data_IF_531439026484
#
_entry.id   IF_531439026484
#
_cell.length_a   1.000
_cell.length_b   1.000
_cell.length_c   1.000
_cell.angle_alpha   90.00
_cell.angle_beta   90.00
_cell.angle_gamma   90.00
#
_symmetry.space_group_name_H-M   'P 1'
#
loop_
_entity.id
_entity.type
_entity.pdbx_description
1 polymer ?
#
# COMPACT_ATOMS: atom_id res chain seq x y z
N UNK A 1 19.19 -10.59 17.46
CA UNK A 1 19.95 -10.10 16.40
C UNK A 1 21.28 -12.16 16.63
N UNK A 2 20.93 -12.98 15.71
CA UNK A 2 21.72 -14.32 15.83
C UNK A 2 21.81 -14.68 14.19
N UNK A 3 22.48 -14.17 13.17
CA UNK A 3 22.15 -14.53 11.96
C UNK A 3 23.32 -14.31 10.76
N UNK A 4 24.40 -14.83 11.16
CA UNK A 4 25.72 -14.80 10.50
C UNK A 4 25.86 -16.41 10.22
N UNK A 5 25.63 -16.92 10.73
CA UNK A 5 26.29 -18.61 10.58
C UNK A 5 24.62 -19.60 10.13
N UNK A 6 23.72 -19.12 9.08
CA UNK A 6 22.69 -20.13 9.01
C UNK A 6 22.58 -20.25 7.45
N UNK A 7 23.58 -19.69 7.05
CA UNK A 7 24.12 -20.30 5.66
C UNK A 7 25.51 -21.20 5.81
N UNK A 8 25.71 -22.35 5.05
CA UNK A 8 27.40 -22.96 4.32
C UNK A 8 27.99 -22.30 3.43
N UNK A 9 29.10 -22.43 3.25
CA UNK A 9 30.14 -21.88 2.48
C UNK A 9 29.84 -22.33 0.74
N UNK A 10 28.48 -22.71 0.26
CA UNK A 10 28.41 -23.14 -1.11
C UNK A 10 26.72 -21.56 -1.02
N UNK A 11 26.33 -21.38 0.26
CA UNK A 11 25.55 -20.34 0.07
C UNK A 11 23.86 -21.08 0.44
N UNK A 12 23.79 -22.45 0.35
CA UNK A 12 22.44 -23.28 1.37
C UNK A 12 21.81 -23.14 2.51
N UNK A 13 21.23 -23.56 2.92
CA UNK A 13 20.52 -23.59 4.36
C UNK A 13 21.28 -24.56 4.83
N UNK A 14 22.23 -24.41 5.81
CA UNK A 14 22.42 -26.04 5.92
C UNK A 14 21.60 -26.68 7.38
N UNK A 15 21.18 -27.71 6.57
CA UNK A 15 20.25 -28.72 7.30
C UNK A 15 18.76 -27.90 7.82
N UNK A 16 18.16 -26.20 7.68
CA UNK A 16 16.96 -25.83 8.11
C UNK A 16 16.06 -27.04 7.38
N UNK A 17 15.15 -27.26 8.34
CA UNK A 17 13.76 -28.02 7.65
C UNK A 17 12.90 -27.46 6.90
N UNK A 18 12.30 -27.61 6.37
CA UNK A 18 11.09 -26.70 5.72
C UNK A 18 10.37 -25.88 6.33
N UNK A 19 9.91 -24.85 6.42
CA UNK A 19 9.35 -24.13 7.00
C UNK A 19 7.89 -24.04 6.48
N UNK A 20 7.06 -24.20 7.70
CA UNK A 20 5.97 -24.28 7.28
C UNK A 20 5.18 -23.35 6.32
N UNK A 21 5.43 -21.73 6.66
CA UNK A 21 5.07 -20.72 5.77
C UNK A 21 6.19 -19.75 5.81
N UNK A 22 6.45 -19.56 4.17
CA UNK A 22 7.30 -18.25 4.18
C UNK A 22 6.66 -17.36 3.31
N UNK A 23 6.46 -15.63 4.29
CA UNK A 23 6.25 -14.98 4.20
C UNK A 23 7.30 -14.16 3.34
N UNK A 24 6.62 -13.13 2.03
CA UNK A 24 7.38 -12.55 1.21
C UNK A 24 6.86 -11.13 1.15
N UNK A 25 8.16 -10.16 1.67
CA UNK A 25 7.53 -8.63 2.01
C UNK A 25 7.11 -8.08 3.57
N UNK A 26 7.84 -7.35 3.90
CA UNK A 26 7.53 -6.55 5.57
C UNK A 26 6.75 -5.47 5.88
N UNK A 27 5.93 -5.27 4.38
CA UNK A 27 4.50 -4.29 4.60
C UNK A 27 3.34 -4.97 5.89
N UNK A 28 2.72 -4.32 6.19
CA UNK A 28 1.43 -4.41 7.16
C UNK A 28 0.63 -6.18 6.25
N UNK A 29 0.75 -6.02 5.24
CA UNK A 29 0.00 -7.42 5.10
C UNK A 29 0.87 -8.59 5.18
N UNK A 30 1.90 -8.58 4.96
CA UNK A 30 3.48 -9.60 5.34
C UNK A 30 3.18 -10.15 6.52
N UNK A 31 3.29 -8.92 7.56
CA UNK A 31 3.44 -9.02 9.00
C UNK A 31 2.19 -9.61 9.76
N UNK A 32 1.07 -9.50 9.07
CA UNK A 32 -0.57 -9.69 9.48
C UNK A 32 -0.63 -11.18 9.56
N UNK A 33 0.20 -11.77 7.91
CA UNK A 33 0.31 -12.99 7.42
C UNK A 33 1.05 -13.75 8.63
N UNK A 34 1.95 -13.39 9.04
CA UNK A 34 2.96 -14.02 9.85
C UNK A 34 2.49 -13.92 10.97
N UNK A 35 1.83 -13.20 11.72
CA UNK A 35 0.71 -13.41 12.59
C UNK A 35 -0.34 -14.21 13.06
N UNK A 36 -1.04 -14.15 12.02
CA UNK A 36 -2.32 -15.09 11.67
C UNK A 36 -1.45 -16.53 11.47
N UNK A 37 -0.35 -16.54 10.93
CA UNK A 37 0.32 -17.87 10.55
C UNK A 37 0.71 -18.69 11.73
N UNK A 38 1.87 -17.88 12.67
CA UNK A 38 2.27 -18.25 14.05
C UNK A 38 0.71 -18.66 15.27
N UNK A 39 -0.19 -17.93 15.18
CA UNK A 39 -1.24 -18.05 15.47
C UNK A 39 -2.15 -19.36 15.65
N UNK A 40 -1.94 -19.59 14.43
CA UNK A 40 -2.48 -21.19 14.21
C UNK A 40 -1.59 -22.30 13.97
N UNK A 41 -0.13 -21.94 14.54
CA UNK A 41 0.26 -23.15 15.18
C UNK A 41 1.49 -23.28 14.05
N UNK A 42 2.00 -22.55 13.20
CA UNK A 42 2.50 -22.89 11.88
C UNK A 42 3.84 -22.72 12.30
N UNK A 43 5.36 -22.45 11.96
CA UNK A 43 6.83 -22.27 12.27
C UNK A 43 6.75 -21.33 10.43
N UNK A 44 7.25 -19.65 11.28
CA UNK A 44 7.04 -18.49 9.86
C UNK A 44 8.53 -18.41 9.81
N UNK A 45 8.81 -18.06 8.26
CA UNK A 45 10.23 -17.28 8.08
C UNK A 45 9.60 -15.92 7.23
N UNK A 46 9.88 -14.37 8.01
CA UNK A 46 9.61 -13.65 6.80
C UNK A 46 10.78 -13.11 6.59
N UNK A 47 10.56 -12.67 5.06
CA UNK A 47 11.75 -12.57 4.12
C UNK A 47 11.32 -10.34 3.97
N UNK A 48 12.07 -9.52 4.24
CA UNK A 48 11.96 -8.57 4.30
C UNK A 48 12.85 -7.47 3.68
N UNK A 49 12.64 -6.57 2.65
CA UNK A 49 13.61 -5.40 2.47
C UNK A 49 13.03 -3.67 2.92
N UNK A 50 11.81 -3.98 3.76
CA UNK A 50 11.64 -2.66 3.93
C UNK A 50 10.21 -2.92 4.51
N UNK A 51 9.52 -1.86 3.91
CA UNK A 51 7.76 -1.72 5.47
C UNK A 51 7.07 -1.17 3.78
N UNK A 52 7.16 -0.88 2.95
CA UNK A 52 6.90 -0.27 1.91
C UNK A 52 6.32 1.25 2.06
N UNK A 53 4.91 1.13 1.63
CA UNK A 53 3.71 2.73 2.05
C UNK A 53 2.95 2.17 3.32
N UNK A 54 3.51 0.86 4.45
CA UNK A 54 2.66 0.73 5.27
C UNK A 54 2.40 1.26 5.99
N UNK A 55 3.85 2.10 6.71
CA UNK A 55 4.25 3.00 7.99
C UNK A 55 3.07 4.57 7.56
N UNK A 56 2.86 4.81 6.58
CA UNK A 56 1.96 5.80 5.84
C UNK A 56 0.58 5.38 5.73
N UNK A 57 0.03 4.50 6.05
CA UNK A 57 -1.33 4.32 6.23
C UNK A 57 -1.80 4.95 7.54
N UNK A 58 -2.66 6.21 7.16
CA UNK A 58 -3.43 7.28 8.26
C UNK A 58 -4.62 6.80 8.88
N UNK A 59 -5.32 5.86 8.10
CA UNK A 59 -6.43 5.27 8.55
C UNK A 59 -6.91 4.08 7.79
N UNK A 60 -8.12 3.46 8.63
CA UNK A 60 -8.46 2.62 7.53
C UNK A 60 -10.24 2.41 7.91
N UNK A 61 -11.12 1.54 6.84
CA UNK A 61 -12.46 1.86 6.72
C UNK A 61 -13.32 0.30 7.35
N UNK A 62 -13.76 0.85 9.13
CA UNK A 62 -14.36 -0.24 9.40
C UNK A 62 -16.38 0.38 9.93
N UNK A 63 -16.98 -0.58 9.38
CA UNK A 63 -18.37 -0.15 10.17
C UNK A 63 -18.99 -0.23 11.05
N UNK A 64 -18.14 0.67 12.35
CA UNK A 64 -18.12 1.11 14.11
C UNK A 64 -19.57 1.79 14.08
N UNK A 65 -20.23 2.16 13.24
CA UNK A 65 -21.29 3.42 13.61
C UNK A 65 -23.03 1.94 13.78
N UNK A 66 -23.76 2.88 14.71
CA UNK A 66 -24.98 2.23 14.38
C UNK A 66 -25.64 2.16 13.16
N UNK A 67 -25.58 3.31 12.50
CA UNK A 67 -26.15 3.78 11.42
C UNK A 67 -25.05 3.21 10.37
N UNK A 68 -24.44 2.61 9.94
CA UNK A 68 -23.46 2.08 9.33
C UNK A 68 -23.74 0.66 9.26
N UNK A 69 -23.66 0.28 7.83
CA UNK A 69 -23.31 -2.00 7.68
C UNK A 69 -22.48 -2.51 6.87
N UNK A 70 -22.84 -3.66 6.87
CA UNK A 70 -21.61 -4.31 6.03
C UNK A 70 -22.15 -4.02 4.39
N UNK A 71 -23.07 -3.98 4.42
CA UNK A 71 -24.03 -3.92 3.01
C UNK A 71 -23.84 -2.44 2.53
N UNK A 72 -23.90 -1.29 3.74
CA UNK A 72 -23.62 -0.17 2.95
C UNK A 72 -22.12 0.24 2.41
N UNK A 73 -20.74 -0.76 3.06
CA UNK A 73 -19.78 -0.47 3.10
C UNK A 73 -19.55 -1.01 1.66
N UNK A 74 -20.17 -2.51 1.56
CA UNK A 74 -19.58 -3.34 0.06
C UNK A 74 -20.74 -2.64 -0.91
N UNK A 75 -21.00 -1.81 -0.92
CA UNK A 75 -22.18 -0.64 -2.03
C UNK A 75 -21.40 0.13 -2.43
N UNK A 76 -20.85 1.41 -1.21
CA UNK A 76 -19.82 2.07 -1.50
C UNK A 76 -19.19 1.46 -2.08
N UNK A 77 -18.13 0.56 -2.36
CA UNK A 77 -16.86 -0.09 -2.31
C UNK A 77 -17.19 -0.51 -4.07
N UNK A 78 -18.29 -0.82 -4.01
CA UNK A 78 -18.33 -1.40 -5.60
C UNK A 78 -18.66 -0.75 -6.54
N UNK A 79 -19.07 0.69 -5.64
CA UNK A 79 -19.58 1.80 -6.95
C UNK A 79 -18.58 2.72 -7.12
N UNK A 80 -17.42 2.83 -6.02
CA UNK A 80 -15.93 3.60 -6.54
C UNK A 80 -15.06 2.53 -7.27
N UNK A 81 -15.47 1.47 -7.57
CA UNK A 81 -14.80 0.59 -8.09
C UNK A 81 -15.04 1.00 -9.79
N UNK A 82 -15.98 1.30 -9.57
CA UNK A 82 -16.42 1.50 -10.99
C UNK A 82 -16.96 -0.26 -12.13
N UNK A 83 -16.69 -1.24 -11.47
CA UNK A 83 -17.46 -2.40 -12.31
C UNK A 83 -16.19 -3.14 -12.24
N UNK A 84 -14.75 -3.11 -11.84
CA UNK A 84 -13.71 -3.84 -11.80
C UNK A 84 -13.54 -4.44 -10.21
N UNK A 85 -14.23 -4.33 -9.61
CA UNK A 85 -14.42 -5.11 -8.30
C UNK A 85 -15.01 -6.81 -8.64
N UNK A 86 -14.43 -7.54 -8.02
CA UNK A 86 -14.94 -9.13 -7.51
C UNK A 86 -15.75 -8.51 -6.42
N UNK A 87 -16.70 -9.14 -6.82
CA UNK A 87 -17.84 -8.98 -5.30
C UNK A 87 -17.89 -9.88 -4.51
N UNK A 88 -17.44 -10.82 -4.23
CA UNK A 88 -16.91 -12.04 -3.31
C UNK A 88 -15.25 -11.30 -2.29
N UNK A 89 -14.53 -10.65 -3.23
CA UNK A 89 -13.63 -10.17 -2.61
C UNK A 89 -14.08 -8.91 -1.14
N UNK A 90 -14.70 -7.97 -2.27
CA UNK A 90 -15.40 -6.85 -1.45
C UNK A 90 -16.16 -7.24 -0.50
N UNK A 91 -16.91 -8.12 -0.52
CA UNK A 91 -17.94 -9.05 0.63
C UNK A 91 -16.92 -9.33 1.91
N UNK A 92 -16.21 -10.11 1.21
CA UNK A 92 -14.72 -10.53 2.48
C UNK A 92 -14.38 -9.45 3.16
N UNK A 93 -13.36 -8.83 2.36
CA UNK A 93 -13.14 -7.05 3.20
C UNK A 93 -13.93 -6.29 3.88
N UNK A 94 -15.31 -5.97 3.44
CA UNK A 94 -16.14 -5.47 4.04
C UNK A 94 -16.50 -6.16 5.73
N UNK A 95 -17.03 -7.72 5.57
CA UNK A 95 -17.42 -8.57 6.71
C UNK A 95 -16.39 -8.50 7.57
N UNK A 96 -15.17 -8.88 6.92
CA UNK A 96 -14.21 -9.15 8.00
C UNK A 96 -12.97 -8.22 8.58
N UNK A 97 -13.49 -7.07 8.53
CA UNK A 97 -13.15 -5.74 8.89
C UNK A 97 -14.05 -5.06 9.80
N UNK A 98 -14.64 -5.69 10.39
CA UNK A 98 -15.69 -5.77 11.63
C UNK A 98 -14.55 -6.20 12.63
N UNK A 99 -14.17 -7.10 12.84
CA UNK A 99 -13.17 -8.15 13.60
C UNK A 99 -11.76 -6.58 14.18
N UNK A 100 -11.55 -6.00 13.29
CA UNK A 100 -10.59 -4.96 13.39
C UNK A 100 -11.14 -4.25 14.82
N UNK A 101 -12.18 -3.67 15.35
CA UNK A 101 -12.57 -2.98 16.17
C UNK A 101 -12.72 -3.58 17.35
N UNK A 102 -12.43 -4.95 17.68
CA UNK A 102 -12.25 -5.78 18.73
C UNK A 102 -10.57 -5.83 18.75
N UNK A 103 -9.60 -5.71 17.72
CA UNK A 103 -8.26 -5.99 17.94
C UNK A 103 -7.20 -4.89 17.97
N UNK A 104 -8.01 -3.26 17.43
CA UNK A 104 -7.23 -2.41 17.66
C UNK A 104 -8.07 -1.11 18.42
N UNK A 105 -7.46 -0.25 19.42
CA UNK A 105 -7.83 0.51 20.46
C UNK A 105 -8.25 1.91 19.31
N UNK A 106 -8.80 1.77 18.17
CA UNK A 106 -9.04 3.00 17.60
C UNK A 106 -9.40 4.32 18.08
N UNK A 107 -8.83 5.51 18.21
CA UNK A 107 -9.24 6.58 18.36
C UNK A 107 -10.69 6.82 18.68
N UNK A 108 -10.75 7.73 19.86
CA UNK A 108 -12.56 8.03 20.23
C UNK A 108 -12.42 9.31 21.14
N UNK A 109 -13.93 10.06 20.84
CA UNK A 109 -14.24 11.37 21.26
C UNK A 109 -14.51 11.59 22.74
N UNK A 110 -14.07 12.57 22.87
CA UNK A 110 -14.96 12.41 24.78
C UNK A 110 -15.97 11.88 25.29
N UNK A 111 -16.84 11.81 24.54
CA UNK A 111 -18.21 11.37 24.99
C UNK A 111 -18.21 9.44 24.37
N UNK A 112 -16.66 9.27 24.26
CA UNK A 112 -16.36 7.37 24.10
C UNK A 112 -17.06 7.37 22.63
N UNK A 113 -17.40 7.85 21.54
CA UNK A 113 -17.77 7.54 20.51
C UNK A 113 -16.44 7.46 19.30
N UNK A 114 -16.79 6.47 18.23
CA UNK A 114 -15.27 6.35 17.37
C UNK A 114 -14.99 7.99 16.95
N UNK A 115 -13.60 8.68 16.90
CA UNK A 115 -13.17 9.64 15.74
C UNK A 115 -12.97 8.94 14.32
N UNK A 116 -14.01 9.62 13.77
CA UNK A 116 -14.24 8.79 12.43
C UNK A 116 -14.27 10.09 11.25
N UNK A 117 -13.37 9.77 10.09
CA UNK A 117 -12.92 10.85 9.26
C UNK A 117 -14.62 9.84 7.90
N UNK A 118 -14.62 10.69 6.97
CA UNK A 118 -15.70 10.45 5.92
C UNK A 118 -14.52 10.30 4.50
N UNK A 119 -13.95 9.72 4.06
CA UNK A 119 -13.37 9.42 2.42
C UNK A 119 -14.18 9.76 1.59
N UNK A 120 -14.29 10.12 0.52
CA UNK A 120 -14.59 10.22 -0.69
C UNK A 120 -15.07 8.78 -1.19
N UNK A 121 -16.27 8.81 -1.85
CA UNK A 121 -16.61 7.79 -2.07
C UNK A 121 -17.44 6.63 -0.92
N UNK A 122 -17.54 7.26 -0.13
CA UNK A 122 -17.97 6.53 1.36
C UNK A 122 -19.82 7.50 1.80
N UNK A 123 -20.24 6.78 1.58
CA UNK A 123 -21.78 7.22 1.74
C UNK A 123 -21.87 7.85 3.61
N UNK A 124 -21.43 7.71 4.34
CA UNK A 124 -21.03 7.94 5.90
C UNK A 124 -19.77 7.58 6.32
N UNK A 125 -19.34 8.48 7.50
CA UNK A 125 -17.90 8.85 8.11
C UNK A 125 -18.00 6.72 8.56
N UNK A 126 -16.72 6.46 8.23
CA UNK A 126 -16.39 5.16 8.74
C UNK A 126 -14.97 4.88 8.86
N UNK A 127 -13.64 5.52 8.89
CA UNK A 127 -12.83 5.79 8.55
C UNK A 127 -11.81 6.15 9.95
N UNK A 128 -11.56 5.19 10.66
CA UNK A 128 -10.79 4.81 11.71
C UNK A 128 -9.11 5.08 11.65
N UNK A 129 -8.65 5.57 13.06
CA UNK A 129 -7.26 5.77 13.18
C UNK A 129 -6.60 5.25 14.47
N UNK A 130 -5.46 5.53 14.70
CA UNK A 130 -4.54 5.40 15.97
C UNK A 130 -3.65 6.49 16.10
N UNK A 131 -4.24 7.52 16.29
CA UNK A 131 -2.89 8.91 16.28
C UNK A 131 -2.55 9.51 14.92
N UNK A 132 -3.50 8.56 14.34
CA UNK A 132 -3.67 9.59 12.43
C UNK A 132 -2.56 8.77 11.86
N UNK A 133 -1.56 7.12 12.06
CA UNK A 133 -0.68 6.53 11.94
C UNK A 133 -0.84 5.68 12.35
N UNK A 134 -2.25 4.57 12.09
CA UNK A 134 -2.44 3.25 12.25
C UNK A 134 -1.88 2.36 11.50
N UNK A 135 -0.65 2.50 10.26
CA UNK A 135 -0.01 1.43 9.57
C UNK A 135 1.17 1.26 10.71
N UNK A 136 1.61 2.71 11.26
CA UNK A 136 2.88 2.43 11.83
C UNK A 136 2.61 1.85 12.87
N UNK A 137 1.32 2.30 13.60
CA UNK A 137 0.85 1.41 14.92
C UNK A 137 0.62 0.44 15.12
N UNK A 138 -0.04 -0.52 13.82
CA UNK A 138 0.05 -1.83 14.00
C UNK A 138 1.21 -2.84 13.79
N UNK A 139 1.62 -2.14 12.57
CA UNK A 139 3.59 -2.47 12.18
C UNK A 139 4.22 -2.85 13.80
N UNK A 140 4.19 -1.74 14.60
CA UNK A 140 5.26 -1.83 15.61
C UNK A 140 4.53 -2.87 16.78
N UNK A 141 3.09 -2.80 16.88
CA UNK A 141 2.63 -4.26 17.88
C UNK A 141 2.97 -4.92 17.44
N UNK A 142 2.16 -5.75 16.21
CA UNK A 142 2.58 -6.90 15.28
C UNK A 142 4.27 -7.44 15.15
N UNK A 143 4.84 -6.74 15.20
CA UNK A 143 6.33 -7.09 15.36
C UNK A 143 6.68 -7.44 16.89
N UNK A 144 6.48 -6.50 17.53
CA UNK A 144 6.30 -6.72 19.08
C UNK A 144 5.89 -8.47 19.54
N UNK A 145 4.79 -8.88 19.36
CA UNK A 145 4.22 -9.38 19.63
C UNK A 145 4.71 -10.54 19.04
N UNK A 146 5.85 -10.24 17.45
CA UNK A 146 5.85 -11.83 17.15
C UNK A 146 7.56 -11.74 17.58
N UNK A 147 8.11 -10.89 18.36
CA UNK A 147 9.51 -11.09 18.77
C UNK A 147 10.09 -12.64 19.32
N UNK A 148 10.76 -13.07 18.47
CA UNK A 148 11.39 -14.26 19.26
C UNK A 148 10.36 -15.65 18.17
N UNK A 149 9.06 -15.23 17.68
CA UNK A 149 8.26 -16.34 17.02
C UNK A 149 8.43 -16.42 15.88
N UNK A 150 9.25 -15.18 15.38
CA UNK A 150 9.48 -15.20 13.35
C UNK A 150 10.79 -15.17 13.31
N UNK A 151 11.38 -16.40 12.31
CA UNK A 151 12.37 -15.84 12.19
C UNK A 151 12.50 -15.00 11.07
N UNK A 152 12.97 -13.65 10.92
CA UNK A 152 12.76 -11.90 10.34
C UNK A 152 14.31 -12.29 9.53
N UNK A 153 14.44 -12.56 7.84
CA UNK A 153 15.84 -12.59 7.36
C UNK A 153 15.23 -10.87 6.50
N UNK A 154 16.57 -10.47 6.58
CA UNK A 154 16.30 -9.17 6.26
C UNK A 154 17.25 -9.19 4.51
N UNK A 155 16.17 -9.04 3.46
CA UNK A 155 16.60 -9.37 2.41
C UNK A 155 15.73 -9.49 1.40
N UNK A 156 15.88 -10.00 -0.03
CA UNK A 156 15.14 -10.45 -1.27
C UNK A 156 14.86 -11.80 -1.65
N UNK A 157 13.37 -12.08 -1.78
CA UNK A 157 13.06 -13.40 -2.36
C UNK A 157 13.70 -12.91 -4.01
N UNK A 158 13.76 -13.31 -4.87
CA UNK A 158 13.96 -13.22 -6.40
C UNK A 158 13.30 -14.15 -6.95
N UNK A 159 13.18 -14.96 -6.39
CA UNK A 159 12.66 -16.47 -7.58
C UNK A 159 11.77 -17.25 -6.44
N UNK A 160 10.98 -18.06 -7.10
CA UNK A 160 9.68 -18.80 -6.25
C UNK A 160 9.93 -19.91 -7.59
N UNK A 161 10.59 -21.34 -6.99
CA UNK A 161 9.99 -22.62 -7.81
C UNK A 161 9.42 -23.35 -7.00
N UNK A 162 8.42 -24.12 -7.76
CA UNK A 162 8.00 -25.89 -7.09
C UNK A 162 9.60 -26.99 -7.08
N UNK A 163 9.57 -27.43 -5.94
CA UNK A 163 10.67 -28.50 -5.75
C UNK A 163 9.48 -29.68 -5.00
N UNK A 164 9.26 -30.74 -5.38
CA UNK A 164 8.15 -31.77 -5.49
C UNK A 164 6.72 -31.28 -4.59
N UNK A 165 6.49 -31.17 -3.35
CA UNK A 165 5.62 -30.78 -2.68
C UNK A 165 5.87 -29.39 -2.18
N UNK A 166 6.86 -28.89 -2.37
CA UNK A 166 7.33 -27.65 -1.58
C UNK A 166 7.58 -26.46 -3.15
N UNK A 167 7.41 -25.31 -1.92
CA UNK A 167 7.48 -24.22 -2.56
C UNK A 167 9.31 -23.88 -1.86
N UNK A 168 10.01 -23.30 -3.22
CA UNK A 168 11.56 -22.61 -2.83
C UNK A 168 11.49 -21.37 -2.95
N UNK A 169 11.82 -20.66 -2.41
CA UNK A 169 12.46 -18.99 -2.76
C UNK A 169 14.12 -19.09 -2.44
N UNK A 170 14.20 -18.38 -3.74
CA UNK A 170 15.60 -18.05 -3.88
C UNK A 170 15.70 -16.38 -3.20
N UNK A 171 16.48 -16.84 -2.29
CA UNK A 171 16.65 -15.45 -1.57
C UNK A 171 18.11 -14.43 -1.84
N UNK A 172 18.04 -13.38 -1.93
CA UNK A 172 19.14 -12.50 -1.86
C UNK A 172 19.36 -11.63 -0.53
N UNK A 173 20.57 -11.77 -0.03
CA UNK A 173 21.05 -11.04 1.04
C UNK A 173 20.82 -9.76 0.75
N UNK A 174 20.53 -8.49 1.43
CA UNK A 174 21.25 -7.61 0.94
C UNK A 174 22.86 -7.47 2.39
N UNK A 175 24.04 -7.30 1.34
CA UNK A 175 25.20 -7.00 2.59
C UNK A 175 25.43 -5.99 2.88
N UNK A 176 25.77 -5.72 4.16
CA UNK A 176 26.17 -4.65 4.90
C UNK A 176 26.85 -3.98 4.28
N UNK A 177 27.81 -3.70 3.14
CA UNK A 177 28.53 -3.45 2.72
C UNK A 177 28.17 -2.72 1.23
N UNK A 178 27.04 -3.27 0.62
CA UNK A 178 27.15 -2.70 -0.96
C UNK A 178 27.51 -4.08 -2.22
N UNK A 179 28.12 -4.57 -1.59
CA UNK A 179 28.84 -5.89 -2.22
C UNK A 179 27.77 -6.73 -2.65
N UNK A 180 27.40 -7.04 -3.58
CA UNK A 180 26.55 -8.00 -4.75
C UNK A 180 27.15 -9.49 -3.86
N UNK A 181 26.52 -10.22 -2.95
CA UNK A 181 26.76 -11.62 -2.22
C UNK A 181 26.43 -12.24 -4.08
N UNK A 182 27.27 -13.25 -4.44
CA UNK A 182 26.69 -14.38 -5.37
C UNK A 182 26.27 -15.72 -4.64
N UNK A 183 26.67 -15.73 -3.00
CA UNK A 183 25.49 -16.85 -2.99
C UNK A 183 23.67 -16.42 -3.01
N UNK A 184 22.58 -17.19 -3.41
CA UNK A 184 21.57 -17.21 -3.03
C UNK A 184 21.10 -18.18 -2.69
N UNK A 185 21.30 -17.71 -1.17
CA UNK A 185 20.46 -18.94 -0.27
C UNK A 185 18.98 -19.80 -0.60
N UNK A 186 18.50 -20.67 -0.40
CA UNK A 186 17.42 -21.39 -0.84
C UNK A 186 16.33 -21.93 0.68
N UNK A 187 15.41 -20.80 0.78
CA UNK A 187 14.37 -21.51 1.93
C UNK A 187 13.34 -22.50 1.32
N UNK A 188 13.25 -23.25 2.27
CA UNK A 188 12.13 -24.29 1.54
C UNK A 188 10.84 -24.28 2.50
N UNK A 189 9.58 -24.30 1.79
CA UNK A 189 8.69 -23.56 2.27
C UNK A 189 7.35 -24.72 2.28
N UNK A 190 6.58 -25.17 2.70
CA UNK A 190 5.25 -25.89 2.38
C UNK A 190 4.20 -25.22 1.62
N UNK A 191 4.30 -23.82 2.49
CA UNK A 191 3.23 -22.76 1.60
C UNK A 191 3.77 -21.00 1.64
N UNK A 192 3.98 -20.07 1.05
CA UNK A 192 4.32 -18.98 0.39
C UNK A 192 3.22 -17.61 0.05
N UNK A 193 3.23 -16.75 1.35
CA UNK A 193 2.65 -15.96 1.26
C UNK A 193 3.04 -14.50 0.44
N UNK A 194 2.72 -14.49 -0.61
CA UNK A 194 3.37 -13.00 -1.51
C UNK A 194 2.83 -11.81 -1.25
N UNK A 195 3.45 -11.26 -0.28
CA UNK A 195 2.95 -10.05 0.35
C UNK A 195 3.67 -8.72 -0.04
N UNK A 196 4.55 -8.55 -1.12
CA UNK A 196 5.72 -7.66 -1.59
C UNK A 196 4.91 -5.97 -1.95
N UNK A 197 3.58 -5.65 -2.07
CA UNK A 197 3.03 -4.65 -2.72
C UNK A 197 3.06 -4.35 -4.11
N UNK A 198 2.54 -3.46 -4.55
CA UNK A 198 2.25 -3.00 -5.54
C UNK A 198 3.76 -2.44 -6.79
N UNK A 199 3.37 -1.91 -7.46
CA UNK A 199 4.23 -1.55 -8.79
C UNK A 199 4.19 -0.17 -9.23
N UNK A 200 3.66 0.93 -8.08
CA UNK A 200 3.79 2.42 -9.22
C UNK A 200 5.40 2.58 -8.29
N UNK A 201 6.43 2.38 -7.79
CA UNK A 201 7.52 2.12 -7.66
C UNK A 201 8.79 1.95 -8.79
N UNK A 202 8.03 1.60 -9.68
CA UNK A 202 8.70 1.53 -10.90
C UNK A 202 8.64 2.52 -11.79
N UNK A 203 7.90 3.90 -11.67
CA UNK A 203 7.46 4.73 -12.64
C UNK A 203 8.69 6.09 -11.95
N UNK A 204 9.37 6.94 -12.82
CA UNK A 204 10.27 8.22 -12.81
C UNK A 204 9.42 9.15 -11.43
N UNK A 205 8.40 9.61 -11.55
CA UNK A 205 7.72 10.61 -10.66
C UNK A 205 6.70 9.35 -10.11
N UNK A 206 6.58 9.03 -8.80
CA UNK A 206 5.64 8.19 -7.83
C UNK A 206 6.13 8.52 -6.50
N UNK A 207 4.87 8.44 -5.86
CA UNK A 207 5.30 8.85 -4.16
C UNK A 207 5.47 7.40 -3.14
N UNK A 208 6.11 6.54 -4.43
CA UNK A 208 6.11 5.23 -3.77
C UNK A 208 7.49 4.97 -3.61
N UNK A 209 8.30 4.20 -2.83
CA UNK A 209 9.52 3.73 -2.91
C UNK A 209 9.76 2.76 -4.07
N UNK A 210 11.35 3.18 -4.25
CA UNK A 210 11.61 2.90 -5.93
C UNK A 210 11.98 0.75 -5.99
N UNK A 211 12.03 0.29 -4.26
CA UNK A 211 11.43 -0.84 -4.18
C UNK A 211 10.24 -1.77 -4.97
N UNK A 212 9.22 -0.85 -4.86
CA UNK A 212 7.75 -1.32 -5.39
C UNK A 212 7.77 -1.57 -6.53
N UNK A 213 7.94 -2.37 -7.26
CA UNK A 213 8.33 -2.66 -8.37
C UNK A 213 7.30 -3.91 -9.43
N UNK A 214 6.57 -4.40 -7.83
CA UNK A 214 5.25 -5.28 -8.76
C UNK A 214 6.42 -6.86 -8.70
N UNK A 215 7.78 -7.10 -7.96
CA UNK A 215 8.78 -8.38 -7.98
C UNK A 215 7.77 -9.42 -7.60
N UNK A 216 6.85 -9.58 -6.81
CA UNK A 216 6.11 -10.91 -6.28
C UNK A 216 4.84 -10.87 -7.23
N UNK A 217 4.27 -10.51 -8.28
CA UNK A 217 3.62 -10.60 -9.02
C UNK A 217 4.16 -11.86 -10.40
N UNK A 218 5.77 -11.04 -11.12
CA UNK A 218 6.58 -11.38 -11.84
C UNK A 218 7.18 -12.90 -11.32
N UNK A 219 7.47 -13.49 -9.86
CA UNK A 219 7.44 -14.45 -9.58
C UNK A 219 6.34 -15.26 -10.03
N UNK A 220 5.49 -15.05 -9.47
CA UNK A 220 3.86 -15.49 -9.53
C UNK A 220 3.46 -16.33 -11.09
N UNK A 221 3.89 -15.30 -11.66
CA UNK A 221 3.36 -15.31 -12.78
C UNK A 221 4.19 -16.37 -13.11
N UNK A 222 5.43 -16.61 -13.34
CA UNK A 222 6.28 -17.97 -13.59
C UNK A 222 5.86 -19.19 -12.91
N UNK A 223 5.09 -19.38 -11.96
CA UNK A 223 4.56 -20.52 -11.58
C UNK A 223 3.57 -20.44 -12.12
N UNK A 224 2.46 -19.65 -13.13
CA UNK A 224 1.39 -19.94 -13.98
C UNK A 224 0.34 -18.98 -13.18
N UNK A 225 0.52 -18.10 -12.46
CA UNK A 225 -0.48 -17.33 -11.50
C UNK A 225 -1.19 -16.48 -12.91
N UNK A 226 -2.41 -16.03 -12.73
CA UNK A 226 -3.38 -15.33 -13.74
C UNK A 226 -2.90 -13.70 -13.13
N UNK A 227 -3.45 -12.59 -13.81
CA UNK A 227 -3.04 -11.34 -13.50
C UNK A 227 -4.35 -10.76 -14.06
N UNK A 228 -4.72 -9.59 -13.69
CA UNK A 228 -5.80 -8.51 -13.91
C UNK A 228 -5.00 -7.17 -14.16
N UNK A 229 -5.85 -6.70 -14.69
CA UNK A 229 -5.93 -5.23 -14.51
C UNK A 229 -4.34 -4.30 -14.37
N UNK A 230 -3.40 -5.06 -15.05
CA UNK A 230 -1.86 -4.49 -15.06
C UNK A 230 -1.54 -3.00 -15.25
N UNK A 231 -2.06 -2.49 -15.83
CA UNK A 231 -2.11 -1.15 -16.59
C UNK A 231 -2.71 0.02 -15.51
N UNK A 232 -3.66 -0.61 -14.76
CA UNK A 232 -4.67 0.21 -13.60
C UNK A 232 -4.04 1.03 -12.62
N UNK A 233 -3.88 2.18 -12.28
CA UNK A 233 -3.11 2.89 -11.51
C UNK A 233 -4.12 4.05 -10.76
N UNK A 234 -4.15 3.83 -9.54
CA UNK A 234 -4.61 5.28 -9.03
C UNK A 234 -3.48 6.39 -8.62
N UNK A 235 -4.08 7.51 -8.93
CA UNK A 235 -2.98 8.76 -8.90
C UNK A 235 -3.37 9.31 -7.73
N UNK A 236 -1.97 9.52 -6.78
CA UNK A 236 -2.71 11.25 -5.74
C UNK A 236 -2.09 12.58 -6.55
N UNK A 237 -3.28 13.02 -6.50
CA UNK A 237 -3.34 14.36 -7.55
C UNK A 237 -2.06 15.30 -6.98
N UNK A 238 -1.41 15.45 -5.55
CA UNK A 238 -0.86 16.43 -5.19
C UNK A 238 0.27 16.05 -4.55
N UNK A 239 1.49 15.55 -5.38
CA UNK A 239 2.33 15.11 -5.18
C UNK A 239 3.32 16.22 -5.53
N UNK A 240 4.31 16.97 -4.68
CA UNK A 240 5.25 17.56 -4.91
C UNK A 240 6.12 17.58 -6.20
N UNK A 241 5.75 18.28 -6.92
CA UNK A 241 6.82 18.31 -8.24
C UNK A 241 8.45 19.15 -8.01
N UNK A 242 7.89 20.22 -7.28
CA UNK A 242 9.09 21.07 -6.57
C UNK A 242 9.00 21.44 -5.28
N UNK A 243 10.05 21.98 -4.63
CA UNK A 243 11.21 21.66 -4.65
C UNK A 243 11.71 20.36 -4.35
N UNK A 244 13.66 20.47 -5.75
CA UNK A 244 14.04 18.60 -5.85
C UNK A 244 13.74 18.12 -4.60
N UNK A 245 14.20 18.40 -3.06
CA UNK A 245 14.34 17.21 -2.05
C UNK A 245 12.79 17.25 -1.31
N UNK A 246 12.05 17.29 -2.30
CA UNK A 246 10.69 17.04 -1.56
C UNK A 246 9.43 16.40 -2.42
N UNK A 247 10.31 16.45 -3.84
CA UNK A 247 9.94 15.71 -4.97
C UNK A 247 9.32 14.22 -4.75
N UNK A 248 7.95 13.74 -4.93
CA UNK A 248 7.64 12.24 -4.78
C UNK A 248 7.26 12.14 -3.52
N UNK A 249 6.87 13.46 -2.87
CA UNK A 249 6.46 13.69 -1.37
C UNK A 249 5.01 13.99 -1.33
N UNK A 250 3.67 12.82 -1.04
CA UNK A 250 2.73 13.67 -0.95
C UNK A 250 2.15 15.12 -0.16
N UNK A 251 1.45 16.16 -0.74
CA UNK A 251 0.81 16.76 0.00
C UNK A 251 -0.67 16.33 0.18
N UNK A 252 -1.12 17.06 1.38
CA UNK A 252 -2.53 16.48 1.99
C UNK A 252 -4.02 17.32 1.14
N UNK A 253 -4.24 16.55 -0.11
CA UNK A 253 -5.45 16.96 -0.85
C UNK A 253 -6.81 17.59 -0.39
N UNK A 254 -6.51 17.28 1.34
CA UNK A 254 -8.25 17.71 1.70
C UNK A 254 -8.12 19.21 1.87
N UNK A 255 -7.57 19.69 1.98
CA UNK A 255 -6.81 20.93 2.29
C UNK A 255 -7.94 21.91 0.70
N UNK A 256 -8.22 21.36 -0.38
CA UNK A 256 -9.32 21.97 -1.35
C UNK A 256 -10.23 22.26 -0.06
N UNK A 257 -11.12 21.43 0.54
CA UNK A 257 -12.08 21.69 1.41
C UNK A 257 -12.10 22.64 2.33
N UNK A 258 -10.77 23.21 2.66
CA UNK A 258 -10.50 24.24 3.72
C UNK A 258 -10.36 25.28 2.62
N UNK A 259 -10.61 25.77 1.28
CA UNK A 259 -10.22 27.09 0.70
C UNK A 259 -8.77 27.24 -0.28
N UNK A 260 -7.96 26.12 -0.22
CA UNK A 260 -6.42 25.51 -1.26
C UNK A 260 -7.60 25.83 -2.51
N UNK A 261 -6.91 26.12 -3.40
CA UNK A 261 -7.07 26.08 -4.94
C UNK A 261 -5.87 25.48 -5.69
N UNK A 262 -6.57 24.93 -6.96
CA UNK A 262 -5.71 24.82 -8.40
C UNK A 262 -5.46 25.97 -9.09
N UNK A 263 -4.27 26.29 -9.46
CA UNK A 263 -3.72 27.15 -10.48
C UNK A 263 -2.77 26.67 -11.73
N UNK A 264 -3.25 26.98 -12.87
CA UNK A 264 -2.94 26.67 -14.09
C UNK A 264 -1.58 27.83 -13.74
N UNK A 265 -0.64 27.63 -15.14
CA UNK A 265 0.24 28.48 -15.29
C UNK A 265 0.33 29.84 -15.82
N UNK A 266 -0.98 30.24 -16.08
CA UNK A 266 -1.55 31.21 -16.51
C UNK A 266 -2.40 32.28 -15.22
N UNK A 267 -2.45 31.69 -13.93
CA UNK A 267 -3.00 31.72 -12.79
C UNK A 267 -4.44 31.84 -12.88
N UNK A 268 -4.97 31.05 -13.32
CA UNK A 268 -6.17 30.90 -13.59
C UNK A 268 -6.60 29.41 -12.63
N UNK A 269 -7.82 29.67 -11.79
CA UNK A 269 -8.44 28.31 -11.61
C UNK A 269 -9.03 28.02 -12.43
N UNK A 270 -9.02 26.43 -12.11
CA UNK A 270 -9.70 25.41 -13.04
C UNK A 270 -10.35 24.52 -12.32
N UNK A 271 -10.42 24.00 -11.35
CA UNK A 271 -11.27 22.72 -10.85
C UNK A 271 -12.11 23.39 -10.25
N UNK A 272 -13.80 23.15 -10.88
CA UNK A 272 -14.94 23.71 -10.42
C UNK A 272 -15.77 23.08 -9.48
N UNK A 273 -15.45 21.74 -8.88
CA UNK A 273 -15.38 20.92 -7.62
C UNK A 273 -14.32 20.58 -7.10
N UNK A 274 -14.34 21.59 -5.41
CA UNK A 274 -13.67 21.09 -4.65
C UNK A 274 -13.42 20.00 -4.22
N UNK A 275 -14.76 19.63 -3.93
CA UNK A 275 -15.29 17.87 -3.83
C UNK A 275 -15.01 16.96 -4.59
N UNK A 276 -14.76 17.11 -5.79
CA UNK A 276 -13.94 16.39 -6.77
C UNK A 276 -12.84 14.94 -6.33
N UNK A 277 -13.00 13.91 -6.45
CA UNK A 277 -12.11 12.54 -6.09
C UNK A 277 -11.24 12.60 -6.54
N UNK A 278 -10.30 12.10 -5.96
CA UNK A 278 -8.69 11.88 -6.53
C UNK A 278 -8.78 11.63 -8.02
N UNK A 279 -9.29 10.80 -8.66
CA UNK A 279 -9.26 10.63 -9.83
C UNK A 279 -9.74 11.80 -10.67
N UNK A 280 -10.49 12.44 -10.20
CA UNK A 280 -11.26 13.57 -10.94
C UNK A 280 -10.41 14.79 -11.16
N UNK A 281 -9.89 15.17 -9.92
CA UNK A 281 -8.59 15.92 -9.60
C UNK A 281 -7.31 15.87 -10.79
N UNK A 282 -6.96 14.44 -10.51
CA UNK A 282 -5.63 14.43 -11.30
C UNK A 282 -6.05 14.43 -12.78
N UNK A 283 -7.22 13.81 -13.06
CA UNK A 283 -7.60 14.24 -14.54
C UNK A 283 -7.42 15.59 -15.17
N UNK A 284 -8.15 16.19 -14.64
CA UNK A 284 -8.14 17.96 -14.61
C UNK A 284 -7.36 17.83 -14.42
N UNK A 285 -5.85 18.20 -13.70
CA UNK A 285 -4.46 18.62 -14.02
C UNK A 285 -3.74 18.15 -14.88
N UNK A 286 -3.97 16.79 -15.40
CA UNK A 286 -3.40 16.37 -16.69
C UNK A 286 -4.06 17.33 -17.54
N UNK A 287 -4.97 17.41 -17.83
CA UNK A 287 -5.98 18.20 -19.15
C UNK A 287 -5.31 19.79 -19.16
N UNK A 288 -5.12 20.18 -17.90
CA UNK A 288 -4.16 21.49 -17.81
C UNK A 288 -2.83 21.20 -18.66
N UNK A 289 -2.02 20.07 -18.35
CA UNK A 289 -0.88 19.69 -18.58
C UNK A 289 -0.75 19.64 -19.90
N UNK A 290 -1.92 18.80 -20.74
CA UNK A 290 -1.98 18.38 -21.80
C UNK A 290 -2.35 19.30 -22.64
N UNK A 291 -2.95 20.70 -22.31
CA UNK A 291 -3.23 21.84 -23.11
C UNK A 291 -2.06 22.73 -23.35
N UNK A 292 -1.06 22.45 -22.43
CA UNK A 292 -0.15 23.27 -22.33
C UNK A 292 0.22 24.37 -21.42
N UNK A 293 -0.47 24.24 -20.11
CA UNK A 293 -0.83 25.07 -19.39
C UNK A 293 -0.32 24.74 -17.54
N UNK A 294 0.62 23.52 -17.82
CA UNK A 294 1.09 22.84 -16.58
C UNK A 294 2.09 23.48 -17.07
N UNK A 295 3.04 23.87 -15.34
CA UNK A 295 3.93 24.54 -14.42
C UNK A 295 5.52 23.42 -14.76
N UNK A 296 6.29 23.94 -14.95
CA UNK A 296 8.01 23.24 -15.08
C UNK A 296 8.68 23.88 -14.17
N UNK A 297 9.35 22.71 -13.04
CA UNK A 297 9.89 23.33 -12.35
C UNK A 297 10.80 23.96 -12.66
N UNK A 298 12.23 25.00 -12.37
CA UNK A 298 13.06 26.02 -12.30
C UNK A 298 14.25 24.70 -12.57
N UNK A 299 14.60 24.35 -13.93
CA UNK A 299 15.43 24.11 -13.77
C UNK A 299 15.68 22.23 -14.32
N UNK A 300 14.45 22.31 -14.26
CA UNK A 300 13.68 21.14 -15.78
C UNK A 300 14.75 20.99 -16.63
N UNK A 301 15.39 19.85 -16.87
CA UNK A 301 16.06 19.73 -18.22
C UNK A 301 15.04 18.85 -19.68
N UNK A 302 13.95 18.40 -19.29
CA UNK A 302 13.36 17.80 -20.40
C UNK A 302 12.10 18.02 -20.18
N UNK A 303 11.68 18.96 -20.82
CA UNK A 303 10.32 19.64 -21.25
C UNK A 303 9.50 18.77 -22.05
N UNK A 304 9.92 17.34 -22.58
CA UNK A 304 9.13 17.07 -23.65
C UNK A 304 8.36 15.91 -22.71
N UNK A 305 8.51 15.54 -21.97
CA UNK A 305 7.97 14.52 -20.66
C UNK A 305 6.88 15.54 -19.40
N UNK A 306 5.59 14.48 -19.76
CA UNK A 306 4.29 15.17 -19.13
C UNK A 306 4.53 15.77 -17.39
N UNK A 307 5.22 14.20 -16.96
CA UNK A 307 6.07 14.05 -15.12
C UNK A 307 6.61 15.29 -14.94
N UNK A 308 7.25 15.75 -15.96
CA UNK A 308 7.79 17.14 -15.45
C UNK A 308 7.17 18.42 -15.58
N UNK A 309 6.16 18.36 -15.93
CA UNK A 309 5.29 19.41 -15.36
C UNK A 309 4.11 18.73 -14.43
N UNK A 310 3.69 20.30 -13.62
CA UNK A 310 2.03 20.34 -12.33
C UNK A 310 1.46 21.38 -12.39
N UNK A 311 1.41 21.74 -11.63
CA UNK A 311 0.41 23.10 -11.69
C UNK A 311 0.40 23.61 -10.18
N UNK A 312 0.06 24.71 -9.80
CA UNK A 312 0.20 25.59 -8.36
C UNK A 312 -0.77 24.96 -7.51
N UNK A 313 -0.61 24.43 -6.07
CA UNK A 313 -1.36 24.10 -5.29
C UNK A 313 -1.07 25.17 -4.14
N UNK A 314 -2.48 26.24 -4.16
CA UNK A 314 -2.53 27.30 -3.45
C UNK A 314 -2.67 27.39 -2.23
N UNK A 315 -2.18 27.26 -1.07
CA UNK A 315 -2.94 26.70 0.04
C UNK A 315 -3.00 28.84 0.96
N UNK A 316 -3.09 29.52 0.49
CA UNK A 316 -2.85 30.45 0.90
C UNK A 316 -4.33 30.96 1.58
N UNK A 317 -5.40 30.49 0.53
CA UNK A 317 -7.22 30.47 1.48
C UNK A 317 -7.24 29.68 2.51
N UNK A 318 -6.73 28.88 3.11
CA UNK A 318 -6.54 27.98 3.82
C UNK A 318 -6.52 28.62 5.22
N UNK A 319 -7.22 28.53 6.31
CA UNK A 319 -6.90 29.20 7.80
C UNK A 319 -5.78 29.07 8.17
N UNK A 320 -4.98 29.74 8.53
CA UNK A 320 -3.68 29.44 9.27
C UNK A 320 -3.75 28.85 10.38
N UNK A 321 -4.68 28.69 11.39
CA UNK A 321 -4.77 28.21 12.24
C UNK A 321 -4.74 26.28 11.76
N UNK A 322 -5.37 26.63 10.70
CA UNK A 322 -5.54 24.71 10.28
C UNK A 322 -3.90 24.31 9.75
N UNK A 323 -3.46 25.50 8.61
CA UNK A 323 -2.34 24.99 8.75
C UNK A 323 -1.09 24.43 9.84
N UNK A 324 -1.10 25.29 10.94
CA UNK A 324 -0.31 25.44 12.19
C UNK A 324 -0.59 24.02 12.64
N UNK A 325 -2.07 23.18 12.74
CA UNK A 325 -2.19 22.07 13.21
C UNK A 325 -2.55 20.74 12.98
N UNK A 326 -3.40 20.76 12.42
CA UNK A 326 -4.02 19.68 11.14
C UNK A 326 -2.50 19.35 9.65
N UNK A 327 -2.40 20.73 9.24
CA UNK A 327 -1.32 20.33 8.35
C UNK A 327 0.06 20.87 8.51
N UNK A 328 0.21 20.84 10.19
CA UNK A 328 1.61 20.88 10.44
C UNK A 328 3.07 20.42 9.90
N UNK A 329 2.75 19.09 9.90
CA UNK A 329 4.16 18.46 8.88
C UNK A 329 3.94 18.81 7.53
N UNK A 330 2.75 18.97 6.69
CA UNK A 330 3.33 19.65 5.41
C UNK A 330 3.87 21.32 5.56
N UNK A 331 3.72 22.47 6.46
CA UNK A 331 3.89 23.39 6.35
C UNK A 331 5.42 23.30 7.04
N UNK A 332 6.09 22.43 8.32
CA UNK A 332 7.44 22.20 7.99
C UNK A 332 8.32 21.63 6.93
N UNK A 333 7.59 20.57 6.24
CA UNK A 333 8.34 19.77 5.64
C UNK A 333 8.70 21.34 4.63
N UNK A 334 7.85 21.92 3.91
CA UNK A 334 7.80 23.14 3.14
C UNK A 334 8.75 24.30 3.50
N UNK A 335 8.87 24.16 5.06
CA UNK A 335 9.78 25.96 5.04
C UNK A 335 10.88 24.98 5.42
N UNK A 336 11.06 23.89 5.45
CA UNK A 336 12.26 23.01 5.83
C UNK A 336 13.39 22.82 4.62
N UNK A 337 12.29 23.23 3.39
CA UNK A 337 12.62 23.48 1.52
C UNK A 337 12.82 24.75 1.08
N UNK A 338 12.37 25.72 2.32
CA UNK A 338 12.72 27.12 1.73
C UNK A 338 11.32 28.01 1.29
N UNK A 339 9.80 26.59 1.03
CA UNK A 339 8.67 27.58 0.73
C UNK A 339 8.01 27.88 2.15
N UNK A 340 7.37 28.97 2.12
CA UNK A 340 6.28 29.18 3.23
C UNK A 340 4.75 29.33 2.08
N UNK A 341 3.95 28.02 2.57
CA UNK A 341 2.77 27.89 2.39
C UNK A 341 1.65 28.78 2.89
N UNK A 342 2.00 29.74 3.68
CA UNK A 342 1.46 31.10 3.94
C UNK A 342 0.87 31.56 2.91
N UNK A 343 1.98 31.67 2.26
CA UNK A 343 2.54 33.12 1.47
C UNK A 343 2.32 32.85 -0.12
N UNK A 344 3.12 31.52 -0.55
CA UNK A 344 3.49 30.68 -1.97
C UNK A 344 2.91 29.35 -1.73
N UNK A 345 2.72 29.43 -3.25
CA UNK A 345 1.64 28.22 -3.74
C UNK A 345 2.63 27.08 -4.00
N UNK A 346 2.44 25.70 -3.56
CA UNK A 346 3.38 24.62 -3.77
C UNK A 346 3.05 24.51 -5.05
N UNK A 347 4.33 24.00 -5.99
CA UNK A 347 4.35 23.10 -7.22
C UNK A 347 4.30 21.24 -7.12
N UNK A 348 2.78 21.23 -7.51
CA UNK A 348 2.49 19.70 -7.49
C UNK A 348 1.69 19.28 -8.72
N UNK A 349 1.85 17.61 -8.99
CA UNK A 349 1.77 17.27 -10.29
C UNK A 349 1.02 15.93 -9.77
N UNK A 350 0.04 15.46 -10.61
CA UNK A 350 -0.11 13.51 -10.56
C UNK A 350 0.79 12.66 -10.35
N UNK A 351 1.10 11.79 -9.32
CA UNK A 351 1.78 10.26 -9.29
C UNK A 351 0.81 9.46 -8.80
N UNK A 352 1.60 8.33 -9.87
CA UNK A 352 1.41 6.70 -9.36
C UNK A 352 1.28 6.60 -7.94
N UNK A 353 0.03 6.16 -7.13
CA UNK A 353 0.52 5.95 -5.60
C UNK A 353 -0.49 4.41 -5.43
N UNK A 354 -1.49 3.93 -5.79
CA UNK A 354 -1.22 2.59 -5.55
C UNK A 354 -1.47 1.93 -7.67
N UNK A 355 -0.96 0.83 -7.30
CA UNK A 355 -1.32 -0.05 -8.30
C UNK A 355 -3.43 -0.93 -7.55
N UNK A 356 -3.59 -0.66 -8.94
CA UNK A 356 -5.07 -1.36 -8.90
C UNK A 356 -5.51 -2.72 -9.17
N UNK A 357 -4.70 -3.60 -10.35
CA UNK A 357 -4.93 -4.95 -10.42
C UNK A 357 -3.57 -5.49 -9.93
N UNK A 358 -3.21 -7.13 -9.93
CA UNK A 358 -2.27 -7.48 -9.42
C UNK A 358 -2.14 -9.33 -10.00
N UNK A 359 -1.96 -10.43 -8.77
CA UNK A 359 -2.49 -11.43 -8.40
C UNK A 359 -4.35 -11.76 -8.62
N UNK A 360 -4.42 -12.82 -9.34
CA UNK A 360 -5.95 -13.36 -9.59
C UNK A 360 -5.95 -14.05 -7.90
N UNK A 361 -7.17 -13.51 -7.07
CA UNK A 361 -6.55 -14.71 -5.76
C UNK A 361 -8.00 -14.70 -5.37
N UNK A 362 -8.60 -16.02 -4.93
CA UNK A 362 -9.99 -15.94 -4.55
C UNK A 362 -10.35 -15.66 -2.81
N UNK A 363 -11.32 -15.70 -2.31
CA UNK A 363 -12.04 -15.53 -0.59
C UNK A 363 -10.98 -15.47 0.06
N UNK A 364 -10.01 -16.87 -0.11
CA UNK A 364 -9.23 -17.67 0.52
C UNK A 364 -7.67 -17.02 0.44
N UNK A 365 -7.04 -16.17 -0.15
CA UNK A 365 -6.27 -15.68 -0.76
C UNK A 365 -5.23 -16.23 -1.33
N UNK A 366 -5.77 -17.92 -1.94
CA UNK A 366 -4.96 -18.69 -2.72
C UNK A 366 -5.23 -18.02 -3.88
N UNK A 367 -3.88 -18.08 -4.62
CA UNK A 367 -3.31 -17.28 -6.13
C UNK A 367 -3.82 -18.21 -6.98
N UNK A 368 -4.73 -17.95 -7.82
CA UNK A 368 -5.40 -18.27 -9.18
C UNK A 368 -4.03 -18.15 -10.80
N UNK A 369 -4.63 -19.79 -11.16
CA UNK A 369 -4.17 -19.73 -12.72
C UNK A 369 -5.12 -19.34 -13.57
N UNK A 370 -5.23 -18.82 -14.54
CA UNK A 370 -6.29 -18.49 -15.51
C UNK A 370 -7.46 -18.81 -16.10
N UNK A 371 -6.86 -20.37 -16.12
CA UNK A 371 -8.35 -21.46 -15.65
C UNK A 371 -9.37 -21.49 -13.99
N UNK A 372 -8.75 -20.47 -13.44
CA UNK A 372 -9.33 -20.57 -11.82
C UNK A 372 -8.82 -21.56 -11.15
N UNK A 373 -8.11 -22.26 -11.59
CA UNK A 373 -7.68 -22.99 -10.22
C UNK A 373 -6.81 -22.72 -9.56
N UNK A 374 -6.49 -23.09 -7.97
CA UNK A 374 -5.59 -22.38 -7.26
C UNK A 374 -4.19 -23.49 -7.45
N UNK A 375 -3.12 -22.32 -7.39
CA UNK A 375 -1.73 -23.03 -7.21
C UNK A 375 -1.58 -23.18 -5.82
N UNK A 376 -1.24 -24.69 -5.81
CA UNK A 376 -0.89 -25.39 -4.61
C UNK A 376 -0.07 -24.66 -3.31
N UNK A 377 -0.33 -24.77 -1.91
CA UNK A 377 0.69 -23.50 -1.47
C UNK A 377 0.86 -22.14 -1.40
N UNK A 378 0.57 -21.36 -2.64
CA UNK A 378 0.91 -20.17 -3.13
C UNK A 378 -0.40 -19.11 -2.51
N UNK A 379 -0.12 -18.25 -2.13
CA UNK A 379 -1.24 -17.41 -1.68
C UNK A 379 -0.56 -15.87 -1.81
N UNK A 380 -1.55 -14.81 -1.70
CA UNK A 380 -1.25 -13.20 -1.93
C UNK A 380 -2.39 -12.01 -0.73
N UNK A 381 -1.50 -11.46 -0.57
CA UNK A 381 -2.07 -10.49 -0.17
C UNK A 381 -1.91 -9.02 0.48
N UNK A 382 -2.24 -8.18 0.30
CA UNK A 382 -1.97 -6.85 -0.21
C UNK A 382 -2.11 -6.48 -1.20
N UNK A 383 -1.30 -5.35 -1.48
CA UNK A 383 -1.83 -4.35 -2.97
C UNK A 383 -1.17 -5.14 -3.85
N UNK A 384 -0.03 -6.59 -4.18
CA UNK A 384 -0.38 -7.52 -4.52
C UNK A 384 -1.07 -8.49 -5.28
N UNK A 385 -2.70 -8.21 -4.67
CA UNK A 385 -3.46 -8.96 -5.53
C UNK A 385 -4.72 -7.66 -5.92
N UNK A 386 -5.07 -7.90 -6.83
CA UNK A 386 -6.32 -7.46 -8.20
C UNK A 386 -7.47 -7.56 -7.58
N UNK A 387 -8.46 -6.68 -8.23
CA UNK A 387 -9.77 -7.18 -8.14
C UNK A 387 -10.48 -7.11 -6.86
N UNK A 388 -10.40 -5.81 -5.78
CA UNK A 388 -10.54 -5.81 -4.52
C UNK A 388 -10.80 -4.28 -4.40
N UNK A 389 -10.31 -3.24 -5.74
CA UNK A 389 -10.51 -2.18 -5.59
C UNK A 389 -11.31 -1.51 -6.48
N UNK A 390 -11.37 -2.48 -7.82
CA UNK A 390 -11.31 -2.07 -8.97
C UNK A 390 -10.73 -1.04 -9.96
N UNK A 391 -11.42 0.27 -10.37
CA UNK A 391 -10.75 1.45 -11.13
C UNK A 391 -10.55 2.45 -9.99
N UNK A 392 -11.12 2.29 -8.88
CA UNK A 392 -10.78 3.57 -8.24
C UNK A 392 -11.05 3.16 -6.35
N UNK A 393 -10.20 2.85 -5.73
CA UNK A 393 -10.03 2.52 -3.96
C UNK A 393 -10.50 3.72 -3.79
N UNK A 394 -11.30 3.48 -2.44
CA UNK A 394 -11.80 4.52 -1.77
C UNK A 394 -10.48 4.54 -0.44
N UNK A 395 -9.92 5.78 0.00
CA UNK A 395 -9.43 6.29 0.59
C UNK A 395 -9.60 5.57 2.08
N UNK A 396 -8.60 4.73 3.17
CA UNK A 396 -8.68 3.54 3.51
C UNK A 396 -9.31 2.24 3.79
N UNK A 397 -9.50 1.87 2.21
CA UNK A 397 -9.71 0.33 2.23
C UNK A 397 -8.51 -0.24 1.36
N UNK A 398 -7.02 0.36 1.24
CA UNK A 398 -5.90 -0.39 1.46
C UNK A 398 -5.67 -0.77 2.60
N UNK A 399 -5.35 -0.09 3.98
CA UNK A 399 -5.22 -0.34 5.11
C UNK A 399 -6.07 -1.39 5.66
N UNK A 400 -7.21 -1.39 5.27
CA UNK A 400 -8.28 -2.52 5.80
C UNK A 400 -8.17 -3.72 4.88
N UNK A 401 -7.86 -3.61 3.90
CA UNK A 401 -7.54 -4.75 3.36
C UNK A 401 -5.96 -5.40 3.41
N UNK A 402 -4.66 -4.50 3.67
CA UNK A 402 -3.83 -5.12 4.17
C UNK A 402 -4.09 -5.81 5.56
N UNK A 403 -4.82 -5.53 6.57
CA UNK A 403 -5.04 -6.25 7.60
C UNK A 403 -5.95 -7.39 7.61
N UNK A 404 -7.28 -7.62 6.75
CA UNK A 404 -8.06 -8.43 6.48
C UNK A 404 -6.99 -9.88 5.76
N UNK A 405 -6.97 -9.07 4.09
CA UNK A 405 -6.51 -10.54 3.67
C UNK A 405 -4.97 -11.00 4.18
N UNK A 406 -4.42 -10.18 4.74
CA UNK A 406 -3.21 -10.64 5.22
C UNK A 406 -3.60 -11.45 6.55
N UNK A 407 -4.50 -11.40 6.87
CA UNK A 407 -4.33 -12.62 8.54
C UNK A 407 -5.32 -13.89 7.43
N UNK A 408 -6.52 -13.55 6.62
CA UNK A 408 -6.82 -14.79 5.88
C UNK A 408 -5.66 -15.67 5.50
N UNK A 409 -4.72 -14.36 4.40
CA UNK A 409 -3.52 -15.12 3.64
C UNK A 409 -2.88 -16.21 4.69
N UNK A 410 -2.54 -15.41 5.64
CA UNK A 410 -1.59 -16.47 7.06
C UNK A 410 -2.47 -17.56 7.62
N UNK A 411 -3.57 -17.28 7.90
CA UNK A 411 -4.66 -18.50 8.18
C UNK A 411 -4.36 -19.72 7.13
N UNK A 412 -4.81 -19.53 5.92
CA UNK A 412 -5.21 -20.15 4.86
C UNK A 412 -3.60 -20.73 4.69
N UNK A 413 -2.82 -19.87 4.73
CA UNK A 413 -1.06 -20.90 4.76
C UNK A 413 -0.78 -21.61 5.93
N UNK A 414 -1.17 -21.75 7.25
CA UNK A 414 -0.98 -22.26 7.73
C UNK A 414 -1.67 -23.31 7.74
N UNK A 415 -2.99 -23.76 7.69
CA UNK A 415 -3.93 -24.76 7.01
C UNK A 415 -2.95 -25.79 5.85
N UNK A 416 -3.09 -25.39 4.93
CA UNK A 416 -2.29 -25.73 4.10
C UNK A 416 -1.00 -26.66 4.00
N UNK A 417 -0.24 -26.09 5.39
CA UNK A 417 0.64 -26.41 5.58
C UNK A 417 0.89 -27.67 6.11
N UNK A 418 -0.28 -28.21 7.06
CA UNK A 418 -0.35 -29.21 7.64
C UNK A 418 -0.97 -30.26 7.12
N UNK A 419 -1.62 -30.19 6.10
CA UNK A 419 -2.04 -31.52 4.92
C UNK A 419 -0.80 -31.88 4.04
#
# INVERSE_FOLDING_TARGET
MKNENSFDESGEAKGMPPVDVLVIGGGLAGWRAAEAAVNAGASVTLVANGAGNSPDIHAINVPVRDDDSIARFVDDTLKSGRGGCERELVEVLCRESVKLAEEFPFDRNPDGSYKLLQPLGCSVPRCVSIDHKIGAWALAKIRRELEGKVEVIKGRIVEIERDGAHLVGRLVLKPPSGALGTTRPTIFAKAVVIATGGWCGKYEFSDNPPELRGDGIDMAVKLGAATRDMDSVQYEPTVALAPARLRGIPVITTMLFEGATFRNKDGEEFLADKHANKDEVSRAIFAEIEAGRGVAPVGSRDLTRPHEFGVWFDATGVPAELLDTVYVDTVKRYAAAGVDIHKEPMLVAPAPHTSLGGLVIDARCRVLTADGSPIPGLFAAGEVAGGIHGFNRIGGNAGTETLVFGRIAGEEAAKGAKI
#
